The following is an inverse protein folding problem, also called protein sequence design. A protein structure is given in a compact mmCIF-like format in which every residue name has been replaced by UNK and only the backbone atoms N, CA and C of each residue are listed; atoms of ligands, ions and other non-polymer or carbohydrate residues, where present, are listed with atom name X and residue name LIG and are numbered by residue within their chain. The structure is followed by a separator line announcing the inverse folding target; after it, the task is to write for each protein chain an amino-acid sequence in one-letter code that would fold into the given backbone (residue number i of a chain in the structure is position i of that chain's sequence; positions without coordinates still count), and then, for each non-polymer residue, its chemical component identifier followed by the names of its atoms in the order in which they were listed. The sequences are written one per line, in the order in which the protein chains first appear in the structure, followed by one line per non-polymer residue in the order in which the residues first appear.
data_IF_031627332629
#
_entry.id   IF_031627332629
#
_cell.length_a   1.000
_cell.length_b   1.000
_cell.length_c   1.000
_cell.angle_alpha   90.00
_cell.angle_beta   90.00
_cell.angle_gamma   90.00
#
_symmetry.space_group_name_H-M   'P 1'
#
loop_
_entity.id
_entity.type
_entity.pdbx_description
1 polymer ?
#
# COMPACT_ATOMS: atom_id res chain seq x y z
N UNK A 1 -11.23 9.58 17.33
CA UNK A 1 -11.91 8.71 17.21
C UNK A 1 -11.31 7.76 16.12
N UNK A 2 -12.17 6.39 16.36
CA UNK A 2 -11.61 5.09 16.24
C UNK A 2 -11.55 4.50 14.40
N UNK A 3 -10.87 4.40 13.81
CA UNK A 3 -10.11 3.66 12.97
C UNK A 3 -11.50 2.84 12.65
N UNK A 4 -13.22 3.34 12.49
CA UNK A 4 -13.54 1.84 11.91
C UNK A 4 -14.23 1.96 10.66
N UNK A 5 -15.07 1.08 10.05
CA UNK A 5 -16.02 1.12 8.47
C UNK A 5 -17.29 1.82 8.70
N UNK A 6 -17.78 1.41 10.52
CA UNK A 6 -18.91 2.35 10.33
C UNK A 6 -18.43 3.96 10.72
N UNK A 7 -17.84 4.22 11.37
CA UNK A 7 -16.91 5.66 11.41
C UNK A 7 -16.75 6.46 10.09
N UNK A 8 -16.25 5.62 9.03
CA UNK A 8 -15.88 6.41 8.03
C UNK A 8 -17.13 6.46 7.19
N UNK A 9 -17.82 5.58 7.42
CA UNK A 9 -19.23 5.56 6.63
C UNK A 9 -19.92 7.24 7.22
N UNK A 10 -20.02 7.26 8.40
CA UNK A 10 -20.61 8.30 8.81
C UNK A 10 -20.34 9.68 8.46
N UNK A 11 -18.35 9.46 8.51
CA UNK A 11 -17.85 10.55 8.46
C UNK A 11 -18.26 11.03 6.76
N UNK A 12 -17.99 9.92 5.59
CA UNK A 12 -18.54 9.63 4.64
C UNK A 12 -19.93 10.45 3.77
N UNK A 13 -20.99 10.55 5.14
CA UNK A 13 -22.27 11.10 5.10
C UNK A 13 -22.22 12.49 5.50
N UNK A 14 -21.77 12.92 6.22
CA UNK A 14 -21.66 14.45 6.81
C UNK A 14 -20.80 15.12 5.93
N UNK A 15 -19.58 14.42 5.56
CA UNK A 15 -19.04 15.38 4.31
C UNK A 15 -19.76 15.24 3.61
N UNK A 16 -20.51 14.63 2.82
CA UNK A 16 -21.46 15.01 1.87
C UNK A 16 -23.08 15.72 1.69
N UNK A 17 -23.06 16.25 3.57
CA UNK A 17 -24.19 16.91 3.46
C UNK A 17 -23.23 18.76 3.50
N UNK A 18 -22.09 18.40 3.67
CA UNK A 18 -21.80 19.71 3.10
C UNK A 18 -20.92 20.27 1.69
N UNK A 19 -21.47 21.89 1.58
CA UNK A 19 -21.15 22.16 0.04
C UNK A 19 -20.06 22.18 -0.13
N UNK A 20 -18.90 22.24 0.41
CA UNK A 20 -17.82 21.98 -0.15
C UNK A 20 -17.07 20.47 0.03
N UNK A 21 -18.02 19.76 0.14
CA UNK A 21 -18.05 18.26 0.92
C UNK A 21 -17.14 17.50 -0.37
N UNK A 22 -16.80 17.47 -1.12
CA UNK A 22 -16.08 17.14 -2.67
C UNK A 22 -14.72 17.27 -2.09
N UNK A 23 -14.13 18.35 -2.02
CA UNK A 23 -13.16 18.85 -1.28
C UNK A 23 -12.47 18.21 0.05
N UNK A 24 -13.19 18.27 1.23
CA UNK A 24 -13.16 17.67 2.00
C UNK A 24 -12.83 16.23 2.40
N UNK A 25 -13.66 15.69 1.41
CA UNK A 25 -13.71 14.22 1.00
C UNK A 25 -12.24 14.05 0.72
N UNK A 26 -11.58 14.20 -0.49
CA UNK A 26 -10.39 14.58 -1.06
C UNK A 26 -9.01 14.78 -0.05
N UNK A 27 -9.45 15.58 0.81
CA UNK A 27 -8.55 16.34 1.66
C UNK A 27 -8.30 14.94 2.45
N UNK A 28 -9.28 14.58 3.03
CA UNK A 28 -9.10 13.67 4.24
C UNK A 28 -8.24 12.43 3.66
N UNK A 29 -8.91 11.96 2.26
CA UNK A 29 -7.84 10.78 1.49
C UNK A 29 -7.13 11.48 1.61
N UNK A 30 -6.24 12.28 1.21
CA UNK A 30 -5.10 12.71 1.13
C UNK A 30 -4.15 12.41 2.56
N UNK A 31 -4.75 13.38 3.26
CA UNK A 31 -4.26 12.99 4.68
C UNK A 31 -3.99 11.88 5.33
N UNK A 32 -5.28 10.67 5.04
CA UNK A 32 -4.66 8.97 5.42
C UNK A 32 -3.71 8.74 5.01
N UNK A 33 -3.76 9.21 3.69
CA UNK A 33 -2.53 8.43 2.89
C UNK A 33 -1.33 9.06 3.05
N UNK A 34 -0.96 10.39 3.40
CA UNK A 34 0.36 10.77 4.19
C UNK A 34 0.86 10.22 4.97
N UNK A 35 -0.54 9.99 6.02
CA UNK A 35 -0.29 9.16 7.40
C UNK A 35 0.77 7.83 7.12
N UNK A 36 -0.18 7.29 6.16
CA UNK A 36 0.47 5.99 5.97
C UNK A 36 1.80 5.56 5.01
N UNK A 37 2.41 7.05 4.07
CA UNK A 37 3.34 7.09 3.58
C UNK A 37 4.65 6.63 4.02
N UNK A 38 5.30 6.55 5.56
CA UNK A 38 6.22 6.10 5.85
C UNK A 38 6.09 5.07 6.22
N UNK A 39 5.47 4.01 6.15
CA UNK A 39 5.26 2.86 5.67
C UNK A 39 5.36 2.23 4.32
N UNK A 40 4.80 2.95 3.73
CA UNK A 40 5.17 2.23 2.55
C UNK A 40 6.42 3.19 1.90
N UNK A 41 6.90 3.83 2.43
CA UNK A 41 8.46 3.74 2.19
C UNK A 41 9.47 2.59 2.96
N UNK A 42 9.12 2.99 3.97
CA UNK A 42 9.91 1.18 5.20
C UNK A 42 9.20 -0.14 3.58
N UNK A 43 8.44 -0.42 3.35
CA UNK A 43 8.30 -1.41 2.46
C UNK A 43 9.27 -1.09 1.31
N UNK A 44 9.48 -0.45 0.62
CA UNK A 44 9.97 -0.26 -0.76
C UNK A 44 11.57 -0.05 -0.42
N UNK A 45 11.89 0.22 0.54
CA UNK A 45 13.24 0.35 1.46
C UNK A 45 13.65 -1.24 1.20
N UNK A 46 12.91 -1.84 2.25
CA UNK A 46 13.31 -3.71 2.48
C UNK A 46 13.18 -4.93 0.79
N UNK A 47 12.25 -3.91 -0.12
CA UNK A 47 12.41 -4.39 -1.40
C UNK A 47 13.64 -3.99 -2.43
N UNK A 48 14.09 -3.40 -2.14
CA UNK A 48 14.96 -2.81 -2.66
C UNK A 48 16.28 -2.97 -2.15
N UNK A 49 16.09 -3.43 -1.15
CA UNK A 49 17.40 -4.64 -0.42
C UNK A 49 17.51 -5.96 -0.67
N UNK A 50 16.70 -6.40 -1.90
CA UNK A 50 16.60 -7.75 -2.39
C UNK A 50 17.77 -7.38 -3.22
N UNK A 51 19.01 -8.65 -2.79
CA UNK A 51 20.16 -9.27 -3.79
C UNK A 51 19.44 -9.24 -5.11
N UNK A 52 20.38 -8.64 -6.20
CA UNK A 52 20.84 -8.83 -7.87
C UNK A 52 21.94 -9.42 -8.37
N UNK A 53 22.37 -10.42 -8.60
CA UNK A 53 23.14 -11.26 -8.89
C UNK A 53 23.77 -10.86 -10.18
N UNK A 54 22.63 -9.99 -11.05
CA UNK A 54 22.84 -10.47 -12.79
C UNK A 54 22.54 -8.67 -13.40
N UNK A 55 23.51 -8.12 -13.51
CA UNK A 55 23.33 -7.01 -14.50
C UNK A 55 22.08 -7.36 -15.77
N UNK A 56 21.23 -6.58 -15.46
CA UNK A 56 20.42 -6.73 -16.70
C UNK A 56 20.04 -5.85 -17.46
N UNK A 57 19.90 -5.54 -18.67
CA UNK A 57 19.72 -3.90 -19.17
C UNK A 57 18.19 -3.71 -19.49
N UNK A 58 17.29 -4.23 -18.49
CA UNK A 58 15.94 -3.68 -17.96
C UNK A 58 16.04 -3.18 -16.81
N UNK A 59 14.92 -2.51 -16.85
CA UNK A 59 14.23 -2.15 -14.89
C UNK A 59 14.31 -3.15 -14.09
N UNK A 60 15.23 -3.10 -12.88
CA UNK A 60 15.23 -3.86 -12.34
C UNK A 60 13.65 -5.05 -11.03
N UNK A 61 13.44 -6.21 -11.19
CA UNK A 61 12.39 -6.07 -10.73
C UNK A 61 11.54 -5.42 -9.46
N UNK A 62 13.22 -5.78 -8.31
CA UNK A 62 12.60 -4.79 -7.20
C UNK A 62 12.11 -3.28 -7.33
N UNK A 63 12.39 -2.24 -8.28
CA UNK A 63 12.40 -1.25 -8.68
C UNK A 63 10.70 -0.95 -9.08
N UNK A 64 10.59 -2.33 -10.36
CA UNK A 64 8.98 -2.57 -10.79
C UNK A 64 7.99 -2.11 -9.33
N UNK A 65 8.54 -3.66 -8.56
CA UNK A 65 7.81 -4.31 -7.31
C UNK A 65 7.91 -2.41 -6.49
N UNK A 66 8.95 -1.51 -6.13
CA UNK A 66 8.79 -0.86 -4.96
C UNK A 66 7.62 0.53 -5.83
N UNK A 67 7.98 0.36 -7.16
CA UNK A 67 6.99 2.02 -7.95
C UNK A 67 5.59 1.19 -7.55
N UNK A 68 5.39 0.07 -7.72
CA UNK A 68 3.78 -0.35 -7.35
C UNK A 68 3.50 -0.26 -5.93
N UNK A 69 4.09 -0.04 -4.64
CA UNK A 69 3.65 0.04 -3.48
C UNK A 69 3.00 1.55 -2.94
N UNK A 70 1.79 1.65 -2.41
CA UNK A 70 1.49 2.54 -2.42
C UNK A 70 0.38 2.51 -1.32
N UNK A 71 0.03 3.75 -0.07
CA UNK A 71 -1.28 3.41 0.32
C UNK A 71 -2.72 3.48 -0.33
N UNK A 72 -3.40 2.66 -0.05
CA UNK A 72 -4.94 2.54 -0.67
C UNK A 72 -5.74 3.15 0.67
N UNK A 73 -6.56 3.86 0.33
CA UNK A 73 -7.71 4.56 1.39
C UNK A 73 -8.83 4.45 0.83
N UNK A 74 -9.97 4.27 1.31
CA UNK A 74 -11.42 4.34 1.06
C UNK A 74 -12.30 4.51 2.01
N UNK A 75 -12.39 5.88 2.28
CA UNK A 75 -13.92 6.50 2.72
C UNK A 75 -15.25 5.39 2.41
N UNK A 76 -15.57 5.36 1.50
CA UNK A 76 -16.77 4.79 1.42
C UNK A 76 -16.73 3.46 0.61
N UNK A 77 -17.83 3.06 0.58
CA UNK A 77 -18.37 1.70 0.01
C UNK A 77 -18.50 0.62 0.78
N UNK A 78 -18.44 -0.82 0.04
CA UNK A 78 -18.78 -2.32 1.12
C UNK A 78 -17.27 -2.78 1.82
N UNK A 79 -15.93 -1.98 2.05
CA UNK A 79 -14.78 -1.79 2.42
C UNK A 79 -14.16 -0.97 2.41
N UNK A 80 -14.68 0.43 3.44
CA UNK A 80 -13.91 1.42 4.26
C UNK A 80 -12.45 1.06 4.98
N UNK A 81 -11.34 1.76 4.67
CA UNK A 81 -10.07 1.44 5.85
C UNK A 81 -9.27 2.03 4.78
N UNK A 82 -8.45 2.05 5.11
CA UNK A 82 -6.73 2.33 4.74
C UNK A 82 -5.94 1.01 4.68
N UNK A 83 -4.93 1.21 3.77
CA UNK A 83 -4.04 0.26 4.13
C UNK A 83 -2.93 0.42 3.47
N UNK A 84 -1.46 0.11 3.55
CA UNK A 84 -0.36 -0.68 2.68
C UNK A 84 -0.49 -1.33 1.60
N UNK A 85 -0.54 -1.23 0.20
CA UNK A 85 -0.53 -2.41 -0.95
C UNK A 85 0.33 -2.38 -1.62
N UNK A 86 1.12 -3.67 -2.26
CA UNK A 86 2.13 -3.72 -3.12
C UNK A 86 1.12 -4.10 -4.04
N UNK A 87 0.75 -3.34 -5.48
CA UNK A 87 -0.20 -3.84 -6.40
C UNK A 87 0.86 -4.39 -7.70
N UNK A 88 -0.08 -5.28 -8.30
CA UNK A 88 0.30 -6.03 -9.26
C UNK A 88 1.51 -5.03 -10.54
N UNK A 89 2.30 -6.30 -11.25
CA UNK A 89 3.17 -5.75 -11.91
C UNK A 89 2.76 -6.45 -13.45
N UNK A 90 2.15 -6.34 -14.09
CA UNK A 90 1.83 -6.44 -15.50
C UNK A 90 2.35 -6.49 -16.44
N UNK A 91 2.97 -5.33 -16.17
CA UNK A 91 4.03 -5.10 -17.00
C UNK A 91 5.53 -5.15 -16.84
N UNK A 92 5.77 -6.14 -15.87
CA UNK A 92 7.03 -6.46 -15.48
C UNK A 92 7.03 -7.60 -16.18
N UNK A 93 7.56 -7.64 -17.28
CA UNK A 93 8.28 -9.21 -17.62
C UNK A 93 7.22 -10.54 -18.01
N UNK A 94 5.69 -10.43 -17.98
CA UNK A 94 4.67 -11.48 -17.81
C UNK A 94 4.59 -11.17 -16.20
N UNK A 95 5.18 -11.04 -15.10
CA UNK A 95 5.16 -11.49 -14.13
C UNK A 95 4.25 -10.54 -12.80
N UNK A 96 3.18 -10.83 -13.53
CA UNK A 96 2.14 -9.67 -12.51
C UNK A 96 2.28 -10.22 -11.35
N UNK A 97 2.42 -11.33 -10.67
CA UNK A 97 2.27 -11.39 -8.93
C UNK A 97 3.95 -11.33 -8.55
N UNK A 98 5.04 -10.68 -9.06
CA UNK A 98 6.22 -10.26 -8.58
C UNK A 98 6.43 -9.96 -7.19
N UNK A 99 5.19 -8.68 -7.03
CA UNK A 99 5.64 -8.67 -4.96
C UNK A 99 5.05 -9.64 -4.43
N UNK A 100 3.76 -10.57 -4.72
CA UNK A 100 3.46 -11.90 -3.62
C UNK A 100 4.38 -12.72 -3.98
N UNK A 101 5.30 -13.21 -5.27
CA UNK A 101 6.02 -14.34 -5.14
C UNK A 101 7.81 -13.94 -4.49
N UNK A 102 7.96 -12.80 -4.48
CA UNK A 102 9.19 -12.53 -3.75
C UNK A 102 9.21 -12.24 -2.12
N UNK A 103 8.09 -11.93 -1.89
CA UNK A 103 7.99 -12.16 -0.54
C UNK A 103 8.03 -13.64 0.06
N UNK A 104 6.94 -14.58 -0.29
CA UNK A 104 7.18 -16.08 0.21
C UNK A 104 8.37 -16.67 -0.33
N UNK A 105 8.23 -17.77 1.06
CA UNK A 105 9.15 -18.74 1.19
C UNK A 105 9.27 -19.43 -0.35
N UNK A 106 8.15 -19.78 -0.49
CA UNK A 106 7.76 -20.59 -2.14
C UNK A 106 8.26 -20.27 -3.26
N UNK A 107 8.86 -18.76 -3.21
CA UNK A 107 8.92 -17.92 -4.39
C UNK A 107 8.33 -18.28 -5.99
N UNK A 108 9.08 -18.22 -6.91
CA UNK A 108 8.61 -18.55 -8.17
C UNK A 108 9.43 -19.89 -8.85
N UNK A 109 9.10 -20.29 -9.76
CA UNK A 109 9.45 -20.75 -11.47
C UNK A 109 9.52 -20.22 -12.54
N UNK A 110 10.56 -20.49 -13.21
CA UNK A 110 10.52 -19.93 -14.17
C UNK A 110 11.91 -20.64 -15.17
N UNK A 111 11.56 -20.43 -16.42
CA UNK A 111 12.82 -20.98 -17.48
C UNK A 111 13.80 -20.66 -17.63
N UNK A 112 15.03 -21.00 -17.43
CA UNK A 112 16.29 -20.71 -17.61
C UNK A 112 16.06 -19.60 -18.87
N UNK A 113 17.20 -18.71 -19.39
CA UNK A 113 17.07 -17.78 -20.41
C UNK A 113 18.08 -18.73 -21.34
N UNK A 114 17.44 -18.65 -22.47
CA UNK A 114 18.09 -19.03 -23.41
C UNK A 114 17.64 -20.40 -23.60
N UNK A 115 16.89 -21.12 -22.25
CA UNK A 115 16.60 -22.59 -22.75
C UNK A 115 15.15 -22.80 -22.07
N UNK A 116 14.34 -22.91 -22.48
CA UNK A 116 12.33 -22.62 -22.41
C UNK A 116 12.47 -24.50 -21.65
N UNK A 117 13.11 -25.45 -21.82
CA UNK A 117 13.26 -26.49 -21.42
C UNK A 117 13.66 -26.90 -19.89
N UNK A 118 14.22 -26.29 -19.63
CA UNK A 118 14.89 -26.13 -17.93
C UNK A 118 14.32 -25.47 -17.36
N UNK A 119 13.22 -25.88 -16.28
CA UNK A 119 12.60 -24.61 -15.38
C UNK A 119 13.37 -24.62 -13.73
N UNK A 120 13.89 -23.33 -13.59
CA UNK A 120 14.51 -23.27 -12.22
C UNK A 120 13.60 -22.70 -10.95
N UNK A 121 13.68 -22.75 -9.94
CA UNK A 121 13.36 -22.16 -8.59
C UNK A 121 13.78 -21.22 -8.39
N UNK A 122 13.19 -20.06 -8.48
CA UNK A 122 14.15 -18.59 -7.66
C UNK A 122 13.09 -17.98 -6.49
N UNK A 123 13.67 -18.08 -5.07
CA UNK A 123 13.88 -17.19 -4.16
C UNK A 123 14.03 -15.42 -4.41
N UNK A 124 13.08 -14.91 -3.54
CA UNK A 124 13.45 -13.63 -3.67
C UNK A 124 13.35 -12.81 -1.87
N UNK A 125 13.49 -12.07 -1.23
CA UNK A 125 13.45 -11.49 -0.35
C UNK A 125 12.41 -12.29 0.65
N UNK A 126 12.20 -13.01 1.31
CA UNK A 126 11.39 -13.83 2.12
C UNK A 126 10.42 -12.72 3.18
N UNK A 127 9.68 -12.30 3.49
CA UNK A 127 8.69 -11.02 4.58
C UNK A 127 9.75 -9.73 4.12
N UNK A 128 10.00 -9.37 2.80
CA UNK A 128 10.32 -7.92 2.60
C UNK A 128 8.98 -7.12 2.89
N UNK A 129 7.64 -7.47 2.80
CA UNK A 129 6.71 -6.79 2.99
C UNK A 129 6.03 -6.66 4.82
N UNK A 130 5.93 -8.31 4.63
CA UNK A 130 5.02 -8.27 6.22
C UNK A 130 6.11 -7.78 7.28
N UNK A 131 7.54 -7.62 7.08
CA UNK A 131 8.27 -7.61 8.24
C UNK A 131 8.30 -6.10 8.18
N UNK A 132 8.20 -5.37 7.10
CA UNK A 132 7.95 -3.87 7.10
C UNK A 132 7.31 -2.98 8.37
N UNK A 133 5.97 -3.98 8.94
CA UNK A 133 4.87 -3.57 9.53
C UNK A 133 4.88 -4.68 10.81
N UNK A 134 5.75 -5.33 10.89
CA UNK A 134 5.53 -6.17 12.41
C UNK A 134 5.95 -5.10 13.53
N UNK A 135 5.09 -4.92 14.66
CA UNK A 135 5.08 -4.23 15.61
C UNK A 135 4.94 -2.78 15.45
N UNK A 136 4.72 -2.11 14.18
CA UNK A 136 4.03 -0.89 13.89
C UNK A 136 2.69 -0.86 13.31
N UNK A 137 1.82 -1.34 13.65
CA UNK A 137 0.25 -1.65 13.21
C UNK A 137 -0.14 -0.61 13.98
N UNK A 138 0.36 -0.56 15.32
CA UNK A 138 -0.79 0.76 16.11
C UNK A 138 -0.05 1.72 15.63
N UNK A 139 0.98 2.43 15.61
CA UNK A 139 1.93 3.80 15.02
C UNK A 139 0.80 4.01 13.86
N UNK A 140 0.95 3.39 13.01
CA UNK A 140 0.42 3.06 11.66
C UNK A 140 -1.57 3.66 11.88
N UNK A 141 -1.59 2.86 12.77
CA UNK A 141 -3.84 3.07 13.04
C UNK A 141 -3.71 4.38 13.88
N UNK A 142 -2.61 5.01 14.86
CA UNK A 142 -2.79 6.28 15.39
C UNK A 142 -3.11 7.33 14.10
N UNK A 143 -2.02 7.31 13.70
CA UNK A 143 -1.69 8.30 12.34
C UNK A 143 -3.19 8.70 11.72
N UNK A 144 -3.63 7.25 11.16
CA UNK A 144 -4.59 7.78 10.40
C UNK A 144 -6.04 7.99 11.45
N UNK A 145 -5.86 7.66 12.57
CA UNK A 145 -7.09 8.05 13.46
C UNK A 145 -6.99 9.64 13.84
N UNK A 146 -5.90 9.82 14.13
CA UNK A 146 -5.47 11.41 14.20
C UNK A 146 -5.76 12.12 12.98
N UNK A 147 -6.23 11.99 11.41
CA UNK A 147 -6.05 12.61 10.33
C UNK A 147 -7.85 12.69 10.41
N UNK A 148 -8.56 11.60 10.91
CA UNK A 148 -9.75 11.19 10.88
C UNK A 148 -10.77 12.00 11.86
N UNK A 149 -9.61 12.31 13.52
CA UNK A 149 -9.99 13.38 13.96
C UNK A 149 -10.21 14.18 13.78
N UNK A 150 -9.02 15.15 13.41
CA UNK A 150 -8.64 16.13 12.99
C UNK A 150 -9.95 16.30 12.21
N UNK A 151 -10.15 15.54 10.66
CA UNK A 151 -11.31 16.56 9.91
C UNK A 151 -12.87 16.52 10.34
N UNK A 152 -12.97 15.42 11.53
CA UNK A 152 -14.52 15.32 11.84
C UNK A 152 -14.36 16.52 13.03
N UNK A 153 -13.45 16.67 13.57
CA UNK A 153 -13.74 18.32 14.25
C UNK A 153 -13.74 19.89 13.43
N UNK A 154 -13.56 19.88 12.56
CA UNK A 154 -13.58 20.81 11.43
C UNK A 154 -14.57 20.91 10.40
N UNK A 155 -15.16 19.44 10.78
CA UNK A 155 -16.39 20.02 10.05
C UNK A 155 -17.71 20.28 11.27
N UNK A 156 -17.41 19.64 12.14
CA UNK A 156 -18.29 20.27 13.63
C UNK A 156 -17.82 21.73 13.77
N UNK A 157 -16.85 21.71 13.71
CA UNK A 157 -16.90 23.30 13.74
C UNK A 157 -17.48 24.64 12.77
N UNK A 158 -17.60 23.76 11.78
CA UNK A 158 -17.96 24.53 10.62
C UNK A 158 -19.75 24.27 10.86
N UNK A 159 -20.22 23.11 10.87
CA UNK A 159 -21.92 23.20 11.30
C UNK A 159 -21.91 24.10 12.46
N UNK A 160 -21.48 24.85 13.45
CA UNK A 160 -22.35 25.65 14.34
C UNK A 160 -21.81 26.68 13.84
#
# INVERSE_FOLDING_TARGET
MELTPQNLRQISRALKAEEDGKELRKELTKNMREALKPGAARAKNNIMAMESSTPHGGPALKSAIARKIRPDVRISGRFPGAKIKAFKTPNTRGFANAAKRTNRASGWRHPVFGNREVWVQQHGKIGWFDRAFEGQRNEYKAAVEAALTEMAERVVARSR
#
